data_IF_730681305456
#
_entry.id   IF_730681305456
#
_cell.length_a   1.000
_cell.length_b   1.000
_cell.length_c   1.000
_cell.angle_alpha   90.00
_cell.angle_beta   90.00
_cell.angle_gamma   90.00
#
_symmetry.space_group_name_H-M   'P 1'
#
loop_
_entity.id
_entity.type
_entity.pdbx_description
1 polymer ?
#
# COMPACT_ATOMS: atom_id res chain seq x y z
N UNK A 1 14.30 -10.23 1.69
CA UNK A 1 13.29 -10.42 0.79
C UNK A 1 11.81 -11.13 1.93
N UNK A 2 11.32 -10.01 2.92
CA UNK A 2 9.98 -10.17 3.11
C UNK A 2 9.10 -9.49 2.68
N UNK A 3 7.77 -9.83 2.94
CA UNK A 3 6.28 -9.49 1.91
C UNK A 3 5.32 -8.98 3.41
N UNK A 4 5.63 -8.12 3.99
CA UNK A 4 4.35 -7.00 5.06
C UNK A 4 3.09 -7.16 3.96
N UNK A 5 2.23 -7.71 4.20
CA UNK A 5 0.72 -7.07 4.06
C UNK A 5 0.25 -6.37 4.56
N UNK A 6 -0.44 -4.73 3.97
CA UNK A 6 -1.08 -3.74 4.17
C UNK A 6 -2.30 -3.59 4.16
N UNK A 7 -2.58 -4.43 3.01
CA UNK A 7 -4.19 -4.43 2.88
C UNK A 7 -4.22 -5.28 1.61
N UNK A 8 -5.65 -5.88 1.85
CA UNK A 8 -5.48 -7.17 0.79
C UNK A 8 -7.29 -7.39 0.38
N UNK A 9 -7.93 -6.09 0.59
CA UNK A 9 -9.02 -6.12 0.29
C UNK A 9 -9.36 -5.49 -1.34
N UNK A 10 -10.03 -6.14 -2.07
CA UNK A 10 -10.32 -5.81 -3.58
C UNK A 10 -11.22 -4.87 -3.81
N UNK A 11 -11.72 -4.43 -2.41
CA UNK A 11 -13.25 -3.02 -2.34
C UNK A 11 -12.88 -2.25 -1.17
N UNK A 12 -13.39 -1.16 -1.18
CA UNK A 12 -13.42 -0.39 -0.11
C UNK A 12 -14.30 -0.52 1.06
N UNK A 13 -13.87 -1.05 1.73
CA UNK A 13 -15.35 -1.71 2.93
C UNK A 13 -14.72 -0.56 4.25
N UNK A 14 -15.74 -0.87 5.24
CA UNK A 14 -15.63 -0.47 6.85
C UNK A 14 -14.43 -1.65 7.42
N UNK A 15 -13.28 -0.77 8.06
CA UNK A 15 -12.30 -2.21 8.89
C UNK A 15 -11.47 -2.93 7.61
N UNK A 16 -11.81 -2.36 6.48
CA UNK A 16 -11.07 -3.49 5.22
C UNK A 16 -9.48 -2.61 4.63
N UNK A 17 -8.45 -2.48 4.87
CA UNK A 17 -7.59 -2.20 4.00
C UNK A 17 -7.64 -2.25 2.56
N UNK A 18 -7.27 -1.83 1.48
CA UNK A 18 -7.67 -2.03 0.47
C UNK A 18 -6.04 -2.33 -0.06
N UNK A 19 -5.85 -3.11 -1.46
CA UNK A 19 -4.42 -3.86 -1.75
C UNK A 19 -3.38 -2.81 -1.95
N UNK A 20 -2.12 -3.38 -0.79
CA UNK A 20 -0.58 -2.83 -0.94
C UNK A 20 -0.25 -3.41 -0.06
N UNK A 21 1.18 -3.60 -0.48
CA UNK A 21 2.23 -4.44 0.17
C UNK A 21 3.19 -4.28 0.38
N UNK A 22 3.83 -3.69 1.50
CA UNK A 22 5.52 -3.45 1.39
C UNK A 22 6.36 -4.74 1.28
N UNK A 23 7.05 -4.68 0.44
CA UNK A 23 8.46 -5.75 0.25
C UNK A 23 9.49 -5.12 0.38
N UNK A 24 10.39 -6.00 1.62
CA UNK A 24 11.30 -5.34 2.74
C UNK A 24 10.93 -4.34 3.30
N UNK A 25 11.57 -3.03 2.92
CA UNK A 25 11.00 -2.04 4.15
C UNK A 25 10.92 -0.13 2.78
N UNK A 26 11.18 -0.74 1.26
CA UNK A 26 11.43 0.76 0.48
C UNK A 26 10.61 0.35 -0.90
N UNK A 27 9.93 -1.21 -0.84
CA UNK A 27 9.06 -1.19 -2.24
C UNK A 27 7.39 -1.26 -1.75
N UNK A 28 6.93 -0.34 -2.94
CA UNK A 28 5.44 -1.13 -2.36
C UNK A 28 4.87 -1.32 -3.58
N UNK A 29 4.00 -2.31 -3.49
CA UNK A 29 3.32 -3.21 -4.40
C UNK A 29 1.66 -2.51 -4.19
N UNK A 30 1.15 -1.36 -5.38
CA UNK A 30 -0.02 -0.79 -4.68
C UNK A 30 0.07 0.15 -3.93
N UNK A 31 -0.93 1.56 -3.65
CA UNK A 31 -0.84 1.99 -2.95
C UNK A 31 -2.45 2.55 -2.13
N UNK A 32 -2.89 1.32 -1.97
CA UNK A 32 -3.86 1.29 -1.38
C UNK A 32 -4.41 1.44 -0.05
N UNK A 33 -5.51 1.82 0.77
CA UNK A 33 -5.72 2.62 1.95
C UNK A 33 -5.04 2.18 3.28
N UNK A 34 -4.78 0.88 2.99
CA UNK A 34 -3.11 0.18 4.09
C UNK A 34 -2.30 0.62 3.73
N UNK A 35 -1.59 1.78 3.42
CA UNK A 35 -0.47 2.45 3.30
C UNK A 35 -0.84 3.37 4.46
N UNK A 36 -1.76 3.95 4.59
CA UNK A 36 -1.99 4.61 5.81
C UNK A 36 -1.95 4.10 7.37
N UNK A 37 -1.53 2.91 7.33
CA UNK A 37 -0.84 2.08 8.61
C UNK A 37 0.32 2.71 9.09
N UNK A 38 1.32 2.86 7.91
CA UNK A 38 2.79 2.90 7.77
C UNK A 38 2.78 4.27 8.60
N UNK A 39 4.32 3.85 9.74
CA UNK A 39 4.62 5.30 9.90
C UNK A 39 5.22 6.32 9.60
N UNK A 40 5.35 7.47 9.48
CA UNK A 40 6.30 8.73 8.45
C UNK A 40 7.71 8.25 8.38
N UNK A 41 8.47 7.44 9.17
CA UNK A 41 9.87 7.09 8.59
C UNK A 41 9.47 5.89 7.77
N UNK A 42 8.97 5.06 7.87
CA UNK A 42 8.29 4.23 7.02
C UNK A 42 7.92 4.09 5.67
N UNK A 43 7.02 5.74 5.80
CA UNK A 43 6.61 5.66 4.17
C UNK A 43 7.92 7.16 3.62
N UNK A 44 8.55 7.68 4.00
CA UNK A 44 9.86 8.21 3.87
C UNK A 44 10.87 7.34 3.34
N UNK A 45 10.73 6.17 4.02
CA UNK A 45 11.65 5.07 3.12
C UNK A 45 11.72 4.41 1.78
N UNK A 46 10.25 4.47 1.54
CA UNK A 46 10.12 3.97 0.15
C UNK A 46 10.33 4.73 -1.09
N UNK A 47 11.22 4.28 -1.62
CA UNK A 47 11.75 4.44 -2.81
C UNK A 47 11.23 4.26 -3.96
N UNK A 48 10.46 2.77 -4.46
CA UNK A 48 9.73 2.73 -5.53
C UNK A 48 8.48 1.84 -5.26
N UNK A 49 7.48 2.57 -5.94
CA UNK A 49 5.86 1.88 -5.92
C UNK A 49 5.71 1.93 -7.59
N UNK A 50 5.30 0.36 -7.76
CA UNK A 50 4.98 -0.05 -8.36
C UNK A 50 3.17 0.03 -8.27
N UNK A 51 2.44 -0.13 -9.94
CA UNK A 51 1.25 0.00 -9.86
C UNK A 51 0.66 -0.78 -10.20
N UNK A 52 0.18 -1.64 -9.85
CA UNK A 52 -0.78 -2.59 -11.02
C UNK A 52 -1.80 -2.18 -11.97
N UNK A 53 -2.57 -0.73 -11.92
CA UNK A 53 -3.27 -0.95 -12.67
C UNK A 53 -3.77 0.68 -12.03
N UNK A 54 -5.02 1.22 -12.59
CA UNK A 54 -5.51 2.44 -11.81
C UNK A 54 -7.13 2.61 -11.10
N UNK A 55 -6.95 1.57 -11.02
CA UNK A 55 -8.21 1.05 -9.83
C UNK A 55 -8.36 2.09 -8.26
N UNK A 56 -9.11 2.54 -7.84
CA UNK A 56 -8.96 3.77 -7.24
C UNK A 56 -8.42 2.60 -5.86
N UNK A 57 -8.81 1.90 -5.32
CA UNK A 57 -8.67 0.74 -4.43
C UNK A 57 -7.16 0.21 -4.10
N UNK A 58 -6.67 0.58 -5.11
CA UNK A 58 -4.74 0.20 -5.41
C UNK A 58 -4.49 1.83 -5.44
N UNK A 59 -4.73 2.99 -5.60
CA UNK A 59 -4.49 3.92 -5.56
C UNK A 59 -4.63 5.47 -4.50
N UNK A 60 -5.67 4.95 -3.69
CA UNK A 60 -5.79 5.82 -2.25
C UNK A 60 -5.00 6.62 -1.98
N UNK A 61 -3.84 6.39 -1.55
CA UNK A 61 -2.66 6.78 -1.29
C UNK A 61 -1.78 7.28 -1.82
N UNK A 62 -1.72 7.88 -2.99
CA UNK A 62 -0.81 8.48 -4.04
C UNK A 62 -0.90 9.79 -4.17
N UNK A 63 -2.39 10.27 -3.38
CA UNK A 63 -2.29 11.95 -3.20
C UNK A 63 -1.07 12.90 -3.13
#
# INVERSE_FOLDING_TARGET
MKVRVLGCSGGICQSVATTSFLVDDDILIDAGTGVGDLTLAEMAAIRTVFITHSHLDHIAAIA
#
